data_IF_976114958635
#
_entry.id   IF_976114958635
#
_cell.length_a   1.000
_cell.length_b   1.000
_cell.length_c   1.000
_cell.angle_alpha   90.00
_cell.angle_beta   90.00
_cell.angle_gamma   90.00
#
_symmetry.space_group_name_H-M   'P 1'
#
loop_
_entity.id
_entity.type
_entity.pdbx_description
1 polymer ?
#
# COMPACT_ATOMS: atom_id res chain seq x y z
N UNK A 1 2.48 -6.01 7.47
CA UNK A 1 3.52 -7.03 8.23
C UNK A 1 4.72 -6.47 8.14
N UNK A 2 5.69 -6.23 8.66
CA UNK A 2 6.93 -5.55 8.95
C UNK A 2 7.76 -6.71 8.19
N UNK A 3 7.67 -6.47 6.59
CA UNK A 3 8.67 -7.27 6.00
C UNK A 3 9.80 -5.91 4.77
N UNK A 4 10.98 -6.54 4.84
CA UNK A 4 12.11 -5.88 3.91
C UNK A 4 11.31 -5.55 2.42
N UNK A 5 11.72 -3.71 2.40
CA UNK A 5 11.20 -3.42 1.15
C UNK A 5 12.59 -3.08 0.82
N UNK A 6 13.20 -3.48 -0.07
CA UNK A 6 14.29 -3.28 -1.45
C UNK A 6 14.27 -3.55 -2.41
N UNK A 7 14.55 -2.76 -3.90
CA UNK A 7 14.49 -3.70 -4.96
C UNK A 7 16.12 -3.15 -5.20
N UNK A 8 17.17 -2.79 -4.45
CA UNK A 8 18.66 -3.72 -4.55
C UNK A 8 18.89 -4.65 -3.49
N UNK A 9 18.54 -5.69 -4.40
CA UNK A 9 18.45 -7.81 -3.49
C UNK A 9 19.65 -8.24 -4.55
N UNK A 10 20.73 -9.01 -3.66
CA UNK A 10 21.33 -10.16 -4.50
C UNK A 10 20.39 -11.57 -4.73
N UNK A 11 19.64 -11.58 -3.67
CA UNK A 11 19.00 -13.34 -3.55
C UNK A 11 17.52 -12.88 -2.58
N UNK A 12 16.44 -12.99 -3.81
CA UNK A 12 15.07 -13.09 -3.95
C UNK A 12 14.49 -13.61 -2.83
N UNK A 13 14.87 -14.92 -2.20
CA UNK A 13 14.60 -15.95 -1.50
C UNK A 13 14.91 -15.24 0.21
N UNK A 14 16.22 -15.20 -0.08
CA UNK A 14 16.72 -14.58 1.49
C UNK A 14 16.69 -13.56 2.14
N UNK A 15 16.38 -12.69 0.65
CA UNK A 15 16.20 -11.00 1.34
C UNK A 15 14.94 -10.52 1.51
N UNK A 16 13.93 -11.06 0.39
CA UNK A 16 12.13 -10.64 0.39
C UNK A 16 11.31 -11.39 1.09
N UNK A 17 11.46 -12.74 0.35
CA UNK A 17 10.62 -13.67 0.41
C UNK A 17 10.52 -14.78 1.93
N UNK A 18 11.17 -15.08 1.86
CA UNK A 18 11.60 -15.99 3.20
C UNK A 18 11.51 -15.00 4.80
N UNK A 19 11.93 -13.76 4.70
CA UNK A 19 11.80 -12.82 5.77
C UNK A 19 10.53 -12.43 5.82
N UNK A 20 9.51 -12.27 4.61
CA UNK A 20 8.27 -11.79 4.70
C UNK A 20 7.73 -12.94 5.55
N UNK A 21 7.70 -14.27 4.92
CA UNK A 21 6.83 -15.33 5.71
C UNK A 21 7.46 -15.62 6.82
N UNK A 22 8.63 -15.75 7.46
CA UNK A 22 9.23 -15.93 8.82
C UNK A 22 8.65 -14.46 9.97
N UNK A 23 8.63 -13.69 9.14
CA UNK A 23 8.00 -12.56 9.92
C UNK A 23 6.39 -12.43 10.68
N UNK A 24 5.96 -13.15 9.40
CA UNK A 24 4.11 -13.21 9.79
C UNK A 24 4.15 -14.52 10.45
N UNK A 25 4.71 -15.60 10.39
CA UNK A 25 4.66 -17.02 11.60
C UNK A 25 4.62 -16.71 12.74
N UNK A 26 6.49 -15.65 12.90
CA UNK A 26 6.87 -15.73 14.10
C UNK A 26 5.76 -14.15 14.58
N UNK A 27 5.33 -13.52 14.16
CA UNK A 27 4.26 -13.02 15.23
C UNK A 27 3.18 -13.55 15.38
N UNK A 28 2.54 -14.42 14.38
CA UNK A 28 0.91 -15.57 14.32
C UNK A 28 1.40 -16.02 15.83
N UNK A 29 2.69 -17.15 15.91
CA UNK A 29 3.09 -17.77 16.70
C UNK A 29 3.40 -17.42 17.98
N UNK A 30 3.90 -16.06 18.24
CA UNK A 30 3.72 -15.12 19.53
C UNK A 30 2.12 -14.64 19.89
N UNK A 31 1.23 -14.70 18.87
CA UNK A 31 0.03 -14.06 19.72
C UNK A 31 -0.91 -15.18 20.00
N UNK A 32 -0.57 -16.34 19.10
CA UNK A 32 -1.32 -17.96 19.61
C UNK A 32 -0.71 -18.60 21.36
N UNK A 33 0.21 -17.98 21.92
CA UNK A 33 0.70 -18.28 22.92
C UNK A 33 -0.07 -17.32 23.97
N UNK A 34 -1.03 -16.52 23.47
CA UNK A 34 -2.01 -15.79 24.37
C UNK A 34 -3.21 -15.36 24.01
N UNK A 35 -3.73 -16.56 24.81
CA UNK A 35 -5.49 -16.57 24.53
C UNK A 35 -6.19 -15.58 24.52
N UNK A 36 -5.88 -14.79 25.70
CA UNK A 36 -6.71 -13.32 25.33
C UNK A 36 -6.41 -12.29 24.04
N UNK A 37 -5.88 -12.94 23.20
CA UNK A 37 -5.86 -12.13 21.89
C UNK A 37 -6.73 -12.82 20.87
N UNK A 38 -8.01 -11.97 20.60
CA UNK A 38 -9.17 -12.78 19.79
C UNK A 38 -9.25 -12.24 18.20
N UNK A 39 -8.53 -11.22 18.04
CA UNK A 39 -8.09 -10.65 16.99
C UNK A 39 -6.66 -10.15 16.25
N UNK A 40 -6.18 -10.44 15.09
CA UNK A 40 -5.18 -10.11 14.86
C UNK A 40 -5.41 -9.34 12.90
N UNK A 41 -5.66 -8.34 13.01
CA UNK A 41 -5.32 -7.53 11.68
C UNK A 41 -3.73 -7.10 11.13
N UNK A 42 -4.15 -7.77 9.56
CA UNK A 42 -2.86 -7.81 9.36
C UNK A 42 -2.71 -6.49 8.27
N UNK A 43 -1.90 -5.90 7.69
CA UNK A 43 -1.87 -5.26 6.90
C UNK A 43 -0.95 -5.74 5.65
N UNK A 44 -1.75 -6.27 4.70
CA UNK A 44 -1.24 -7.04 3.46
C UNK A 44 -0.68 -6.00 2.67
N UNK A 45 -0.95 -6.23 1.24
CA UNK A 45 -0.58 -5.20 0.03
C UNK A 45 -1.42 -5.73 -1.37
N UNK A 46 -2.17 -4.46 -1.94
CA UNK A 46 -2.26 -5.03 -3.61
C UNK A 46 -1.59 -5.66 -4.62
N UNK A 47 -0.04 -5.55 -3.78
CA UNK A 47 1.11 -6.20 -4.70
C UNK A 47 0.51 -8.20 -4.48
N UNK A 48 -0.30 -8.59 -3.19
CA UNK A 48 -0.80 -9.99 -2.96
C UNK A 48 -1.95 -10.12 -4.00
N UNK A 49 -2.83 -9.25 -4.49
CA UNK A 49 -4.07 -9.31 -5.42
C UNK A 49 -3.31 -9.43 -6.67
N UNK A 50 -2.32 -8.36 -6.82
CA UNK A 50 -2.41 -7.84 -8.26
C UNK A 50 -1.70 -9.12 -9.90
N UNK A 51 -2.37 -9.10 -10.64
CA UNK A 51 -1.22 -9.88 -11.98
C UNK A 51 -1.36 -8.46 -12.58
N UNK A 52 0.31 -8.66 -12.56
CA UNK A 52 1.12 -7.79 -13.88
C UNK A 52 0.55 -7.89 -15.19
N UNK A 53 0.78 -9.12 -15.32
CA UNK A 53 0.92 -9.64 -16.82
C UNK A 53 -0.82 -9.89 -17.38
N UNK A 54 -1.44 -9.47 -16.43
CA UNK A 54 -3.04 -9.84 -16.88
C UNK A 54 -3.37 -8.87 -18.05
N UNK A 55 -3.40 -10.15 -19.20
CA UNK A 55 -4.63 -9.29 -20.31
C UNK A 55 -6.15 -9.33 -20.12
N UNK A 56 -6.33 -8.58 -19.45
CA UNK A 56 -8.05 -8.43 -18.81
C UNK A 56 -8.91 -7.88 -20.25
N UNK A 57 -10.31 -8.71 -20.39
CA UNK A 57 -11.03 -7.80 -20.92
C UNK A 57 -11.11 -6.19 -20.04
N UNK A 58 -11.52 -5.13 -21.12
CA UNK A 58 -11.92 -4.09 -20.56
C UNK A 58 -12.55 -4.06 -19.41
N UNK A 59 -12.42 -3.15 -18.15
CA UNK A 59 -13.29 -2.97 -17.09
C UNK A 59 -13.23 -4.01 -16.41
N UNK A 60 -12.32 -4.69 -16.04
CA UNK A 60 -12.11 -5.47 -14.88
C UNK A 60 -11.71 -5.16 -13.28
N UNK A 61 -12.60 -5.53 -12.37
CA UNK A 61 -12.43 -5.04 -11.02
C UNK A 61 -11.75 -5.77 -10.24
N UNK A 62 -10.45 -5.62 -9.73
CA UNK A 62 -9.64 -6.49 -8.63
C UNK A 62 -10.87 -6.86 -7.07
N UNK A 63 -10.36 -7.80 -6.98
CA UNK A 63 -11.49 -7.87 -5.46
C UNK A 63 -10.44 -8.50 -4.33
N UNK A 64 -10.98 -8.61 -3.34
CA UNK A 64 -10.53 -9.86 -1.95
C UNK A 64 -10.40 -11.01 -2.54
N UNK A 65 -10.98 -11.40 -3.80
CA UNK A 65 -10.79 -12.97 -4.04
C UNK A 65 -9.75 -13.13 -4.86
N UNK A 66 -9.61 -12.24 -5.69
CA UNK A 66 -8.20 -12.30 -6.72
C UNK A 66 -6.73 -12.48 -5.47
N UNK A 67 -6.56 -13.05 -6.31
CA UNK A 67 -4.60 -13.31 -5.62
C UNK A 67 -3.83 -13.12 -7.46
N UNK A 68 -2.28 -13.07 -6.42
CA UNK A 68 -1.33 -12.48 -7.70
C UNK A 68 -0.77 -13.87 -8.35
N UNK A 69 -0.90 -13.97 -9.04
CA UNK A 69 -0.79 -15.66 -10.06
C UNK A 69 1.23 -16.12 -9.98
N UNK A 70 2.10 -15.15 -9.45
CA UNK A 70 3.21 -15.46 -9.10
C UNK A 70 3.42 -17.09 -8.62
N UNK A 71 4.21 -17.94 -8.88
CA UNK A 71 4.71 -18.99 -8.24
C UNK A 71 6.12 -19.16 -7.19
N UNK A 72 5.95 -19.44 -6.13
CA UNK A 72 7.10 -19.40 -5.64
C UNK A 72 8.09 -19.25 -6.27
N UNK A 73 8.66 -20.25 -7.10
CA UNK A 73 9.78 -20.44 -7.98
C UNK A 73 10.29 -19.19 -8.75
N UNK A 74 8.83 -18.75 -9.37
CA UNK A 74 8.98 -17.33 -9.89
C UNK A 74 9.69 -16.15 -8.73
N UNK A 75 9.14 -16.01 -7.61
CA UNK A 75 9.09 -15.21 -6.89
C UNK A 75 10.47 -14.79 -6.20
N UNK A 76 11.41 -16.32 -6.49
CA UNK A 76 12.77 -16.38 -5.42
C UNK A 76 13.62 -16.89 -6.76
N UNK A 77 13.45 -16.83 -7.86
CA UNK A 77 14.70 -16.60 -8.63
C UNK A 77 15.69 -15.50 -8.91
N UNK A 78 16.57 -15.63 -8.60
CA UNK A 78 17.76 -14.20 -8.58
C UNK A 78 17.37 -13.58 -9.82
N UNK A 79 16.99 -14.12 -11.23
CA UNK A 79 16.87 -13.36 -12.41
C UNK A 79 15.70 -12.67 -12.50
N UNK A 80 14.17 -12.81 -11.25
CA UNK A 80 13.44 -12.23 -11.23
C UNK A 80 13.66 -10.84 -10.55
N UNK A 81 13.67 -9.75 -11.73
CA UNK A 81 13.22 -8.32 -11.02
C UNK A 81 12.92 -8.44 -9.98
N UNK A 82 13.51 -7.31 -8.81
CA UNK A 82 13.43 -7.26 -7.34
C UNK A 82 12.22 -6.76 -6.98
N UNK A 83 11.18 -6.35 -8.14
CA UNK A 83 9.51 -5.29 -8.08
C UNK A 83 8.96 -6.55 -7.92
N UNK A 84 9.29 -7.54 -8.91
CA UNK A 84 8.13 -8.85 -9.13
C UNK A 84 8.99 -9.56 -7.93
N UNK A 85 10.01 -10.35 -7.31
CA UNK A 85 9.87 -10.58 -6.19
C UNK A 85 9.19 -10.28 -4.70
N UNK A 86 9.25 -9.17 -4.90
CA UNK A 86 8.87 -8.01 -4.08
C UNK A 86 7.27 -8.40 -3.71
N UNK A 87 6.36 -8.53 -4.63
CA UNK A 87 5.26 -9.05 -5.31
C UNK A 87 5.21 -10.41 -4.64
N UNK A 88 5.46 -11.31 -5.25
CA UNK A 88 5.45 -12.83 -4.60
C UNK A 88 5.95 -12.90 -2.88
N UNK A 89 6.55 -11.97 -2.71
CA UNK A 89 6.74 -12.07 -0.86
C UNK A 89 5.60 -10.92 -0.36
N UNK A 90 4.92 -10.62 -0.52
CA UNK A 90 3.26 -10.26 -0.19
C UNK A 90 2.08 -10.60 -0.47
N UNK A 91 2.46 -11.43 -1.48
CA UNK A 91 1.45 -12.79 -1.40
C UNK A 91 1.45 -13.56 -0.82
N UNK A 92 3.20 -14.44 -0.43
CA UNK A 92 3.44 -15.30 0.41
C UNK A 92 3.46 -15.28 1.84
N UNK A 93 3.53 -14.31 1.78
CA UNK A 93 3.54 -13.54 3.61
C UNK A 93 1.89 -13.43 3.81
N UNK A 94 1.21 -12.81 3.16
CA UNK A 94 -0.34 -13.33 3.25
C UNK A 94 -0.58 -14.50 3.17
N UNK A 95 -0.14 -15.56 2.06
CA UNK A 95 -1.30 -17.10 2.39
C UNK A 95 -0.51 -17.50 3.82
N UNK A 96 1.14 -17.42 4.39
CA UNK A 96 0.84 -17.74 5.40
C UNK A 96 0.51 -17.78 6.55
N UNK A 97 -0.12 -16.19 5.99
CA UNK A 97 -1.19 -16.59 7.68
C UNK A 97 -1.91 -16.88 7.80
N UNK A 98 -2.97 -16.84 6.20
CA UNK A 98 -4.13 -17.79 6.06
C UNK A 98 -4.26 -18.92 6.55
N UNK A 99 -3.00 -19.83 5.86
CA UNK A 99 -2.37 -21.05 5.82
C UNK A 99 -2.19 -21.19 7.52
N UNK A 100 -1.71 -20.51 8.21
CA UNK A 100 -1.40 -20.56 10.00
C UNK A 100 -2.80 -21.01 10.40
N UNK A 101 -3.51 -19.53 10.71
CA UNK A 101 -5.17 -20.10 10.88
C UNK A 101 -5.62 -21.33 10.51
N UNK A 102 -5.64 -21.50 9.38
CA UNK A 102 -6.84 -23.11 8.53
C UNK A 102 -5.44 -24.23 9.58
N UNK A 103 -4.21 -24.02 9.78
CA UNK A 103 -3.75 -25.70 10.40
C UNK A 103 -3.54 -25.34 11.71
N UNK A 104 -3.04 -24.26 12.50
CA UNK A 104 -3.13 -24.09 14.25
C UNK A 104 -4.28 -24.02 14.79
N UNK A 105 -5.17 -23.35 14.02
CA UNK A 105 -6.79 -22.97 14.34
C UNK A 105 -6.63 -22.52 16.04
N UNK A 106 -5.76 -21.15 15.91
CA UNK A 106 -5.35 -20.38 17.11
C UNK A 106 -7.10 -19.83 17.63
N UNK A 107 -6.98 -19.44 19.09
CA UNK A 107 -7.90 -18.72 19.34
C UNK A 107 -8.54 -17.73 19.10
N UNK A 108 -7.47 -16.82 18.35
CA UNK A 108 -7.83 -15.72 17.60
C UNK A 108 -8.15 -15.48 15.87
N UNK A 109 -9.11 -14.92 15.45
CA UNK A 109 -9.80 -14.66 14.00
C UNK A 109 -8.29 -13.72 13.24
N UNK A 110 -8.23 -13.80 12.09
CA UNK A 110 -7.41 -12.77 11.22
C UNK A 110 -8.46 -12.04 10.57
N UNK A 111 -8.35 -10.81 9.85
CA UNK A 111 -8.43 -9.93 9.00
C UNK A 111 -7.09 -9.53 8.23
N UNK A 112 -7.16 -9.63 7.15
CA UNK A 112 -6.10 -8.86 5.75
C UNK A 112 -6.52 -7.65 5.23
N UNK A 113 -5.84 -6.50 5.14
CA UNK A 113 -6.02 -5.38 4.41
C UNK A 113 -4.92 -5.35 3.42
N UNK A 114 -5.55 -5.17 2.10
CA UNK A 114 -4.50 -5.11 1.09
C UNK A 114 -4.73 -3.94 0.08
N UNK A 115 -4.27 -2.66 1.18
CA UNK A 115 -4.05 -1.08 0.37
C UNK A 115 -3.51 -1.42 -0.94
N UNK A 116 -3.14 -0.43 -1.85
CA UNK A 116 -2.55 -0.18 -2.86
C UNK A 116 -1.69 0.89 -2.29
N UNK A 117 -1.03 1.94 -3.19
CA UNK A 117 -0.16 3.14 -2.60
C UNK A 117 -0.33 4.35 -1.51
N UNK A 118 0.08 3.86 -0.62
CA UNK A 118 -0.90 4.55 0.73
C UNK A 118 0.50 6.17 0.48
N UNK A 119 -0.73 7.40 0.96
CA UNK A 119 -0.49 8.66 0.56
C UNK A 119 -0.84 9.06 1.90
N UNK A 120 -0.46 10.57 2.70
CA UNK A 120 -1.03 11.52 3.27
C UNK A 120 0.29 11.63 4.57
N UNK A 121 -0.58 12.40 5.71
CA UNK A 121 0.51 12.94 6.08
C UNK A 121 1.18 12.04 7.61
N UNK A 122 2.30 12.55 7.93
CA UNK A 122 3.01 10.98 8.54
C UNK A 122 2.82 11.83 10.11
N UNK A 123 2.77 10.61 10.97
CA UNK A 123 2.68 10.58 12.36
C UNK A 123 3.78 10.30 13.14
N UNK A 124 4.91 9.47 12.35
CA UNK A 124 6.47 8.77 13.28
C UNK A 124 6.96 10.11 13.16
N UNK A 125 8.20 10.13 14.07
CA UNK A 125 9.42 11.08 14.09
C UNK A 125 10.29 11.20 12.91
N UNK A 126 10.24 12.12 11.83
CA UNK A 126 10.96 12.43 11.29
C UNK A 126 11.47 13.40 11.21
N UNK A 127 12.62 14.49 10.60
CA UNK A 127 13.22 15.61 10.63
C UNK A 127 13.81 16.05 8.93
N UNK A 128 13.78 15.00 8.39
CA UNK A 128 13.91 15.34 6.72
C UNK A 128 13.22 14.58 6.12
N UNK A 129 12.74 14.95 4.25
CA UNK A 129 11.85 14.67 3.16
C UNK A 129 12.68 13.57 3.06
N UNK A 130 14.27 13.32 2.98
CA UNK A 130 15.27 11.79 2.93
C UNK A 130 14.45 10.76 4.05
N UNK A 131 13.57 11.23 4.65
CA UNK A 131 13.20 10.03 5.67
C UNK A 131 11.63 9.05 5.60
N UNK A 132 11.08 9.82 4.44
CA UNK A 132 9.89 9.43 4.05
C UNK A 132 9.76 8.38 3.55
N UNK A 133 8.73 7.62 3.37
CA UNK A 133 8.46 5.97 2.84
C UNK A 133 8.34 6.64 1.80
N UNK A 134 8.88 5.36 0.67
CA UNK A 134 8.29 5.79 -0.62
C UNK A 134 7.90 6.26 -1.15
N UNK A 135 6.01 5.96 -0.92
CA UNK A 135 4.78 6.44 -2.06
C UNK A 135 5.58 8.50 -1.30
N UNK A 136 5.10 8.67 0.15
CA UNK A 136 5.23 9.72 0.23
C UNK A 136 6.41 10.60 -0.66
N UNK A 137 7.36 10.23 -0.25
CA UNK A 137 8.87 10.70 -1.19
C UNK A 137 8.82 10.81 -2.46
N UNK A 138 7.44 9.70 -3.38
CA UNK A 138 7.36 9.86 -4.97
C UNK A 138 6.78 11.34 -5.09
N UNK A 139 5.46 11.58 -4.08
CA UNK A 139 4.59 12.79 -4.43
C UNK A 139 5.86 14.14 -3.89
N UNK A 140 6.90 13.96 -3.22
CA UNK A 140 7.91 15.17 -2.38
C UNK A 140 8.88 15.04 -3.64
N UNK A 141 9.11 14.61 -4.39
CA UNK A 141 9.92 14.47 -5.18
C UNK A 141 9.60 15.33 -6.83
N UNK A 142 7.56 14.83 -7.05
CA UNK A 142 7.09 15.77 -7.95
C UNK A 142 7.13 17.44 -7.49
N UNK A 143 7.09 17.66 -5.78
CA UNK A 143 6.64 18.92 -5.42
C UNK A 143 8.10 19.34 -5.74
N UNK A 144 9.09 19.17 -5.62
CA UNK A 144 10.86 19.63 -5.53
C UNK A 144 11.19 19.72 -6.59
N UNK A 145 10.76 19.20 -7.48
CA UNK A 145 10.89 19.35 -9.25
C UNK A 145 12.31 17.94 -9.19
N UNK A 146 12.75 17.41 -8.56
CA UNK A 146 13.47 16.41 -8.39
C UNK A 146 13.21 15.30 -9.80
N UNK A 147 11.83 14.45 -9.61
CA UNK A 147 11.35 13.70 -10.59
C UNK A 147 10.21 13.68 -10.45
N UNK A 148 9.99 13.14 -11.98
CA UNK A 148 8.51 13.33 -12.34
C UNK A 148 8.34 11.61 -12.77
N UNK A 149 7.33 10.93 -11.78
CA UNK A 149 7.79 9.24 -11.93
C UNK A 149 5.78 9.09 -12.72
N UNK A 150 6.10 8.02 -13.08
CA UNK A 150 4.70 7.18 -13.84
C UNK A 150 4.41 6.30 -12.70
N UNK A 151 3.36 6.30 -12.71
CA UNK A 151 2.63 5.48 -11.41
C UNK A 151 2.32 4.27 -12.04
N UNK A 152 2.76 2.76 -11.19
CA UNK A 152 2.83 1.80 -11.70
C UNK A 152 1.34 1.10 -11.60
N UNK A 153 0.53 1.55 -10.87
CA UNK A 153 -0.96 1.36 -10.66
C UNK A 153 -1.49 2.42 -10.08
N UNK A 154 -2.90 2.91 -10.50
CA UNK A 154 -3.67 4.04 -10.59
C UNK A 154 -4.75 4.27 -9.06
N UNK A 155 -4.10 3.36 -8.32
CA UNK A 155 -4.57 3.09 -6.98
C UNK A 155 -3.90 3.91 -5.71
N UNK A 156 -4.78 4.23 -5.07
CA UNK A 156 -4.05 4.92 -3.77
C UNK A 156 -5.01 4.80 -2.46
N UNK A 157 -4.43 5.20 -1.24
CA UNK A 157 -5.26 5.53 -0.31
C UNK A 157 -4.89 6.31 0.56
N UNK A 158 -5.79 7.28 1.43
CA UNK A 158 -4.90 7.76 2.49
C UNK A 158 -4.50 7.34 3.78
N UNK A 159 -3.51 7.42 3.84
CA UNK A 159 -2.95 6.94 5.65
C UNK A 159 -4.14 6.67 6.57
N UNK A 160 -5.02 7.92 7.02
CA UNK A 160 -5.90 7.93 7.86
C UNK A 160 -6.87 7.06 7.37
N UNK A 161 -7.60 7.13 6.29
CA UNK A 161 -8.38 5.90 5.70
C UNK A 161 -7.97 4.31 6.22
N UNK A 162 -6.68 4.51 6.11
CA UNK A 162 -6.25 2.93 6.14
C UNK A 162 -6.36 2.81 7.53
N UNK A 163 -5.51 3.62 8.37
CA UNK A 163 -5.97 3.55 10.13
C UNK A 163 -7.15 3.34 10.47
N UNK A 164 -7.95 4.04 9.95
CA UNK A 164 -9.39 3.65 10.41
C UNK A 164 -10.20 2.56 9.75
N UNK A 165 -9.50 1.73 8.67
CA UNK A 165 -10.07 0.28 8.17
C UNK A 165 -9.71 -0.35 9.31
N UNK A 166 -8.26 -0.64 9.52
CA UNK A 166 -7.70 -1.79 10.66
C UNK A 166 -8.29 -1.29 12.22
N UNK A 167 -8.83 -0.11 12.59
CA UNK A 167 -9.33 0.09 13.78
C UNK A 167 -10.71 -0.79 13.41
N UNK A 168 -11.28 -0.29 12.82
CA UNK A 168 -12.68 -0.76 12.30
C UNK A 168 -12.93 -2.51 11.98
N UNK A 169 -11.74 -3.44 11.46
CA UNK A 169 -11.34 -4.52 11.16
C UNK A 169 -11.34 -5.04 12.30
N UNK A 170 -10.58 -4.42 13.42
CA UNK A 170 -11.06 -4.95 15.06
C UNK A 170 -11.38 -4.83 15.68
N UNK A 171 -12.33 -3.98 15.42
CA UNK A 171 -13.57 -3.47 16.41
C UNK A 171 -15.01 -4.38 16.20
N UNK A 172 -15.18 -4.60 14.27
CA UNK A 172 -16.31 -5.75 13.97
C UNK A 172 -16.55 -6.76 14.02
N UNK A 173 -17.51 -7.14 14.16
CA UNK A 173 -17.22 -8.67 14.69
C UNK A 173 -17.78 -8.99 13.35
N UNK A 174 -18.49 -8.91 12.06
CA UNK A 174 -18.27 -8.90 10.57
C UNK A 174 -17.37 -8.60 9.89
N UNK A 175 -15.70 -8.37 10.37
CA UNK A 175 -14.70 -8.54 9.73
C UNK A 175 -13.87 -9.61 9.72
N UNK A 176 -14.53 -10.46 10.92
CA UNK A 176 -13.79 -11.48 11.16
C UNK A 176 -13.51 -12.72 10.23
N UNK A 177 -11.88 -13.10 9.70
CA UNK A 177 -11.60 -14.03 8.49
C UNK A 177 -12.16 -13.50 7.50
N UNK A 178 -12.11 -12.24 7.09
CA UNK A 178 -11.80 -11.55 5.82
C UNK A 178 -11.03 -11.07 5.46
N UNK A 179 -10.56 -10.99 3.93
CA UNK A 179 -9.69 -10.20 3.45
C UNK A 179 -10.24 -9.06 2.71
N UNK A 180 -9.96 -7.49 2.43
CA UNK A 180 -10.01 -6.63 2.00
C UNK A 180 -9.25 -6.12 1.18
N UNK A 181 -9.54 -5.80 0.13
CA UNK A 181 -9.00 -4.38 -0.55
C UNK A 181 -9.38 -3.30 -0.32
N UNK A 182 -8.74 -2.39 0.12
CA UNK A 182 -8.91 -1.05 0.56
C UNK A 182 -8.06 -0.17 -0.39
N UNK A 183 -8.88 0.56 -0.86
CA UNK A 183 -8.63 1.64 -1.80
C UNK A 183 -9.63 3.04 -2.23
N UNK A 184 -9.14 3.97 -2.38
CA UNK A 184 -10.00 5.09 -2.71
C UNK A 184 -10.84 4.95 -3.69
N UNK A 185 -12.07 5.63 -4.26
CA UNK A 185 -12.75 5.74 -5.81
C UNK A 185 -11.93 6.04 -6.94
N UNK A 186 -11.10 7.43 -6.02
CA UNK A 186 -11.00 7.88 -7.08
C UNK A 186 -9.20 7.01 -7.59
N UNK A 187 -9.11 6.99 -8.95
CA UNK A 187 -7.68 6.74 -9.65
C UNK A 187 -6.82 7.98 -9.13
N UNK A 188 -5.79 7.84 -9.46
CA UNK A 188 -4.54 8.97 -9.22
C UNK A 188 -3.25 8.32 -10.21
N UNK A 189 -2.56 9.90 -10.37
CA UNK A 189 -1.17 9.77 -11.35
C UNK A 189 -0.82 11.10 -10.88
N UNK A 190 0.51 10.51 -11.13
CA UNK A 190 1.84 12.02 -10.72
C UNK A 190 0.89 13.18 -11.36
N UNK A 191 0.78 12.97 -12.29
CA UNK A 191 0.07 14.56 -12.87
C UNK A 191 -1.15 15.13 -12.57
N UNK A 192 -1.79 14.24 -11.77
CA UNK A 192 -2.76 14.97 -11.01
C UNK A 192 -2.21 15.81 -9.46
N UNK A 193 -1.70 14.65 -9.08
CA UNK A 193 -0.95 15.28 -7.53
C UNK A 193 -0.14 16.36 -7.91
N UNK A 194 1.00 17.10 -9.08
CA UNK A 194 1.22 18.48 -9.46
C UNK A 194 0.48 19.41 -10.11
N UNK A 195 -1.14 18.80 -11.11
CA UNK A 195 -2.11 19.73 -10.60
C UNK A 195 -2.16 20.52 -9.42
N UNK A 196 -3.13 19.58 -8.44
CA UNK A 196 -3.32 20.06 -7.24
C UNK A 196 -2.18 20.79 -6.25
N UNK A 197 -0.63 20.36 -6.91
CA UNK A 197 0.25 21.10 -6.27
C UNK A 197 0.83 22.52 -6.53
N UNK A 198 0.39 22.65 -8.10
CA UNK A 198 0.35 23.88 -8.25
C UNK A 198 -0.99 24.64 -8.28
N UNK A 199 -1.85 24.36 -7.98
CA UNK A 199 -3.02 24.98 -7.50
C UNK A 199 -3.03 25.52 -6.08
N UNK A 200 -2.34 24.50 -5.50
CA UNK A 200 -2.53 24.83 -3.72
C UNK A 200 -1.48 25.67 -3.55
N UNK A 201 0.15 25.66 -4.10
CA UNK A 201 1.13 26.13 -3.38
C UNK A 201 2.03 26.96 -4.61
N UNK A 202 2.12 28.22 -4.38
CA UNK A 202 2.70 29.56 -5.27
C UNK A 202 4.77 28.70 -4.86
N UNK A 203 4.93 28.28 -4.51
CA UNK A 203 6.59 27.94 -4.26
C UNK A 203 6.75 26.63 -5.48
N UNK A 204 5.78 25.58 -5.70
CA UNK A 204 5.70 24.45 -6.65
C UNK A 204 6.13 25.18 -7.80
N UNK A 205 5.26 26.21 -8.50
CA UNK A 205 5.47 26.88 -9.53
C UNK A 205 7.10 27.23 -10.29
N UNK A 206 7.33 26.80 -11.25
CA UNK A 206 8.53 26.56 -11.31
C UNK A 206 9.84 25.85 -11.00
N UNK A 207 9.09 24.78 -10.71
CA UNK A 207 9.93 23.84 -9.80
C UNK A 207 9.34 22.13 -10.71
N UNK A 208 7.96 22.09 -10.64
CA UNK A 208 7.42 21.09 -11.41
C UNK A 208 7.60 21.25 -12.83
N UNK A 209 8.61 20.22 -13.36
CA UNK A 209 8.89 20.08 -14.60
C UNK A 209 7.72 19.47 -15.09
N UNK A 210 6.51 19.41 -15.68
CA UNK A 210 5.25 18.80 -15.86
C UNK A 210 6.06 18.12 -17.38
N UNK A 211 5.38 16.67 -17.94
CA UNK A 211 6.41 16.25 -18.83
C UNK A 211 5.27 16.85 -20.19
N UNK A 212 6.06 17.27 -21.27
CA UNK A 212 4.89 17.42 -22.89
C UNK A 212 3.71 16.41 -22.70
N UNK A 213 4.07 15.13 -22.72
CA UNK A 213 2.80 14.44 -22.78
C UNK A 213 2.50 13.84 -21.35
N UNK A 214 0.94 14.27 -21.21
CA UNK A 214 0.13 13.91 -19.88
C UNK A 214 -0.18 12.38 -19.50
N UNK A 215 0.53 12.33 -18.01
CA UNK A 215 0.14 10.90 -17.94
C UNK A 215 -1.25 10.05 -17.81
N UNK A 216 -1.58 9.28 -19.08
CA UNK A 216 -2.44 8.13 -19.24
C UNK A 216 -2.76 7.57 -18.01
N UNK A 217 -4.08 7.94 -17.25
CA UNK A 217 -4.55 6.95 -15.79
C UNK A 217 -5.38 5.65 -17.06
N UNK A 218 -4.47 4.23 -16.52
CA UNK A 218 -5.07 3.24 -16.63
C UNK A 218 -6.72 2.54 -16.36
N UNK A 219 -7.68 2.72 -17.42
CA UNK A 219 -9.26 3.21 -16.83
C UNK A 219 -9.36 1.66 -16.94
N UNK A 220 -8.66 0.72 -17.77
CA UNK A 220 -8.82 -0.77 -18.21
C UNK A 220 -9.26 -1.58 -17.01
N UNK A 221 -9.27 -1.20 -15.48
CA UNK A 221 -9.43 -2.09 -14.74
C UNK A 221 -9.72 -1.24 -13.33
N UNK A 222 -10.11 -2.30 -12.42
CA UNK A 222 -10.75 -1.06 -10.94
C UNK A 222 -10.17 -1.71 -9.93
N UNK A 223 -10.23 -1.32 -8.65
CA UNK A 223 -9.80 -2.12 -7.05
C UNK A 223 -11.07 -1.71 -6.66
N UNK A 224 -11.65 -2.76 -6.01
CA UNK A 224 -12.55 -2.42 -5.20
C UNK A 224 -12.41 -2.24 -3.65
N UNK A 225 -12.75 -0.63 -3.27
CA UNK A 225 -12.86 -0.45 -2.45
C UNK A 225 -14.35 0.01 -2.03
N UNK A 226 -14.82 -0.39 -2.42
CA UNK A 226 -16.70 0.16 -1.93
C UNK A 226 -16.88 -1.09 -0.99
N UNK A 227 -16.53 -2.41 -0.55
CA UNK A 227 -16.70 -3.08 -0.19
C UNK A 227 -15.90 -3.32 1.22
N UNK A 228 -15.00 -2.65 1.24
CA UNK A 228 -14.28 -1.80 2.69
C UNK A 228 -14.92 -0.89 2.96
N UNK A 229 -15.53 -0.02 2.84
CA UNK A 229 -16.04 1.13 2.94
C UNK A 229 -17.56 0.94 3.80
N UNK A 230 -18.18 0.19 3.07
CA UNK A 230 -19.36 -0.40 3.06
C UNK A 230 -19.03 -1.54 4.57
N UNK A 231 -18.61 -2.29 4.89
CA UNK A 231 -18.31 -3.67 5.45
C UNK A 231 -17.72 -2.71 7.16
N UNK A 232 -16.78 -2.09 6.77
CA UNK A 232 -15.48 -1.36 8.08
C UNK A 232 -16.25 0.20 8.69
N UNK A 233 -17.46 0.78 7.15
CA UNK A 233 -17.77 2.13 7.66
C UNK A 233 -17.08 3.02 7.36
N UNK A 234 -16.24 2.82 6.50
CA UNK A 234 -14.89 3.99 6.48
C UNK A 234 -15.08 4.77 5.14
N UNK A 235 -15.04 6.44 5.00
CA UNK A 235 -15.26 6.61 4.33
C UNK A 235 -13.75 7.74 3.54
N UNK A 236 -13.57 7.38 2.70
CA UNK A 236 -12.12 8.21 1.85
C UNK A 236 -12.34 9.58 1.83
N UNK A 237 -10.83 9.87 2.00
CA UNK A 237 -10.33 11.17 2.17
C UNK A 237 -10.60 11.57 0.47
N UNK A 238 -10.58 12.72 0.08
CA UNK A 238 -10.27 12.91 -1.39
C UNK A 238 -8.76 13.24 -2.03
N UNK A 239 -8.40 12.85 -2.84
CA UNK A 239 -7.25 12.99 -3.25
C UNK A 239 -6.17 14.03 -2.89
N UNK A 240 -7.13 15.30 -3.59
CA UNK A 240 -6.71 16.79 -3.37
C UNK A 240 -6.19 17.18 -1.83
N UNK A 241 -7.03 16.73 -1.11
CA UNK A 241 -6.78 16.86 0.45
C UNK A 241 -5.60 16.35 1.19
N UNK A 242 -5.80 14.72 0.36
CA UNK A 242 -4.35 13.90 0.92
C UNK A 242 -2.99 14.54 0.34
N UNK A 243 -3.27 15.17 -0.81
CA UNK A 243 -1.90 15.64 -1.54
C UNK A 243 -1.61 17.45 -0.63
N UNK A 244 -2.91 17.94 -0.62
CA UNK A 244 -2.10 19.34 0.02
C UNK A 244 -1.53 19.15 1.76
N UNK A 245 -2.49 18.03 2.17
CA UNK A 245 -2.23 17.96 3.76
C UNK A 245 -0.91 17.31 3.57
N UNK A 246 0.08 16.33 3.45
CA UNK A 246 1.51 15.93 2.91
C UNK A 246 2.04 17.20 2.58
N UNK A 247 2.24 17.25 1.45
CA UNK A 247 3.28 18.29 0.54
C UNK A 247 3.46 19.86 2.15
N UNK A 248 1.63 20.23 2.66
CA UNK A 248 2.12 21.32 3.62
C UNK A 248 2.69 20.80 5.00
N UNK A 249 2.57 19.63 5.36
CA UNK A 249 3.69 18.95 6.25
C UNK A 249 4.92 18.58 5.95
N UNK A 250 5.18 18.44 5.20
CA UNK A 250 6.92 18.25 4.73
C UNK A 250 7.35 19.22 3.99
N UNK A 251 6.88 20.32 3.62
CA UNK A 251 7.02 21.81 3.10
C UNK A 251 7.43 22.67 4.50
N UNK A 252 6.63 22.36 5.23
CA UNK A 252 6.84 22.92 6.99
C UNK A 252 8.09 22.59 7.97
N UNK A 253 8.01 21.10 7.49
CA UNK A 253 9.30 20.57 8.10
C UNK A 253 10.63 20.47 7.71
N UNK A 254 10.88 21.14 6.58
CA UNK A 254 12.14 21.49 5.39
C UNK A 254 12.44 22.58 5.58
N UNK A 255 11.30 23.76 6.00
CA UNK A 255 11.21 25.07 6.34
C UNK A 255 11.81 25.47 8.10
N UNK A 256 11.68 24.32 8.46
CA UNK A 256 12.54 24.03 10.02
C UNK A 256 11.01 24.97 11.17
N UNK A 257 10.46 25.10 10.35
CA UNK A 257 8.66 25.23 11.25
C UNK A 257 8.22 23.70 11.40
N UNK A 258 7.96 23.91 12.56
CA UNK A 258 7.42 22.82 13.67
C UNK A 258 5.89 23.13 13.78
N UNK A 259 4.91 21.93 13.14
CA UNK A 259 3.55 21.92 13.85
C UNK A 259 3.18 21.88 15.13
#
# INVERSE_FOLDING_TARGET
MASPFSYDVQDNEQELVLPAIKGVRSVLEGAAKHPSIERVVITSSFASVLDANRKAPPRFTYTAEDWNPLSYEESTNRETPAVIAYRGSKKFAELEAWNFVKEKKPSFEITTLCPPMTFGPIRHPISKATQLNESNAMLWKVASGEQFPVARVPFWIDVRDLAAAHVEALLRPGAANKRYTVSAPEKFSYQLAADVMLEEFDWTKGQINIPEHRQHIDDTYDLDGETAAKELGITYTPFCNTVKDLISQVANMEAGRTN
#
